data_IF_262415605209
#
_entry.id   IF_262415605209
#
_cell.length_a   1.000
_cell.length_b   1.000
_cell.length_c   1.000
_cell.angle_alpha   90.00
_cell.angle_beta   90.00
_cell.angle_gamma   90.00
#
_symmetry.space_group_name_H-M   'P 1'
#
loop_
_entity.id
_entity.type
_entity.pdbx_description
1 polymer ?
#
# COMPACT_ATOMS: atom_id res chain seq x y z
N UNK A 1 8.91 -26.72 -14.82
CA UNK A 1 9.77 -25.07 -14.88
C UNK A 1 10.29 -24.92 -13.52
N UNK A 2 11.30 -24.32 -13.41
CA UNK A 2 12.04 -23.31 -12.53
C UNK A 2 11.06 -22.34 -11.54
N UNK A 3 10.38 -22.35 -10.79
CA UNK A 3 9.17 -21.40 -10.32
C UNK A 3 10.42 -19.88 -9.89
N UNK A 4 11.07 -19.75 -10.91
CA UNK A 4 12.20 -18.17 -10.80
C UNK A 4 10.90 -17.19 -10.40
N UNK A 5 11.01 -16.42 -9.16
CA UNK A 5 10.53 -15.45 -8.06
C UNK A 5 10.76 -14.26 -9.00
N UNK A 6 9.62 -14.04 -9.80
CA UNK A 6 9.65 -12.94 -10.86
C UNK A 6 8.83 -11.67 -10.32
N UNK A 7 8.97 -10.68 -10.60
CA UNK A 7 8.25 -9.54 -9.76
C UNK A 7 7.18 -9.16 -11.33
N UNK A 8 5.88 -9.25 -10.42
CA UNK A 8 4.70 -9.40 -11.75
C UNK A 8 4.94 -8.26 -12.72
N UNK A 9 5.35 -7.00 -11.86
CA UNK A 9 5.31 -5.52 -12.02
C UNK A 9 6.00 -4.91 -11.43
N UNK A 10 7.01 -3.63 -12.03
CA UNK A 10 7.91 -3.09 -11.51
C UNK A 10 7.73 -1.50 -11.96
N UNK A 11 7.61 -0.56 -11.02
CA UNK A 11 7.18 1.04 -11.18
C UNK A 11 7.64 1.39 -10.49
N UNK A 12 8.11 3.19 -11.26
CA UNK A 12 8.89 4.09 -10.12
C UNK A 12 7.80 5.27 -10.23
N UNK A 13 7.74 5.85 -8.94
CA UNK A 13 6.51 6.94 -8.56
C UNK A 13 7.83 8.08 -8.16
N UNK A 14 7.26 9.00 -9.21
CA UNK A 14 7.88 10.72 -8.22
C UNK A 14 7.00 11.48 -8.17
N UNK A 15 6.33 11.79 -6.93
CA UNK A 15 5.88 12.95 -6.27
C UNK A 15 6.76 14.21 -6.05
N UNK A 16 5.73 15.02 -7.10
CA UNK A 16 6.41 16.87 -7.02
C UNK A 16 5.97 17.68 -5.61
N UNK A 17 6.51 18.68 -5.35
CA UNK A 17 6.00 19.39 -4.21
C UNK A 17 4.15 19.85 -4.79
N UNK A 18 3.43 19.52 -3.71
CA UNK A 18 2.41 20.22 -3.70
C UNK A 18 2.68 21.54 -3.99
N UNK A 19 1.78 22.40 -4.65
CA UNK A 19 1.33 23.83 -4.98
C UNK A 19 -0.23 23.63 -4.14
N UNK A 20 -0.64 24.03 -3.36
CA UNK A 20 -2.25 24.18 -3.03
C UNK A 20 -2.29 23.12 -2.05
N UNK A 21 -3.82 22.90 -1.52
CA UNK A 21 -3.95 21.43 -0.95
C UNK A 21 -3.46 20.60 -1.56
N UNK A 22 -3.33 19.35 -0.45
CA UNK A 22 -3.19 18.26 -0.84
C UNK A 22 -4.02 17.30 -1.35
N UNK A 23 -4.78 16.99 -2.78
CA UNK A 23 -5.36 16.49 -3.33
C UNK A 23 -5.10 14.55 -2.73
N UNK A 24 -5.63 13.86 -3.11
CA UNK A 24 -5.44 12.55 -3.53
C UNK A 24 -5.27 11.45 -2.80
N UNK A 25 -5.82 11.07 -1.92
CA UNK A 25 -6.21 10.00 -1.08
C UNK A 25 -7.25 9.22 -2.11
N UNK A 26 -6.84 8.47 -3.55
CA UNK A 26 -7.62 7.71 -4.42
C UNK A 26 -7.03 6.06 -3.56
N UNK A 27 -8.06 6.17 -2.47
CA UNK A 27 -7.65 4.56 -1.77
C UNK A 27 -8.39 3.38 -3.17
N UNK A 28 -7.72 2.95 -2.91
CA UNK A 28 -7.29 1.43 -3.67
C UNK A 28 -7.27 0.20 -3.13
N UNK A 29 -7.22 -0.86 -3.79
CA UNK A 29 -6.80 -2.10 -3.53
C UNK A 29 -6.24 -2.73 -4.83
N UNK A 30 -4.79 -2.95 -4.91
CA UNK A 30 -4.18 -3.14 -6.09
C UNK A 30 -4.95 -5.36 -7.04
N UNK A 31 -5.00 -5.89 -6.19
CA UNK A 31 -6.00 -7.10 -6.40
C UNK A 31 -6.96 -7.21 -5.37
N UNK A 32 -7.95 -7.80 -5.76
CA UNK A 32 -8.77 -8.90 -4.76
C UNK A 32 -8.03 -9.69 -4.20
N UNK A 33 -9.19 -10.05 -2.68
CA UNK A 33 -8.86 -11.21 -1.90
C UNK A 33 -8.85 -12.73 -2.17
N UNK A 34 -7.90 -12.99 -2.24
CA UNK A 34 -7.67 -14.80 -2.42
C UNK A 34 -8.06 -15.87 -1.47
N UNK A 35 -9.24 -16.50 -1.53
CA UNK A 35 -9.95 -16.17 0.02
C UNK A 35 -9.47 -17.64 0.17
N UNK A 36 -9.05 -18.50 -0.70
CA UNK A 36 -8.04 -20.00 -0.66
C UNK A 36 -6.95 -19.93 0.21
N UNK A 37 -6.72 -18.67 -0.02
CA UNK A 37 -4.87 -18.19 0.53
C UNK A 37 -4.91 -18.05 1.64
N UNK A 38 -3.99 -18.64 2.87
CA UNK A 38 -4.24 -18.28 4.67
C UNK A 38 -4.00 -16.82 4.65
N UNK A 39 -3.33 -16.09 3.79
CA UNK A 39 -3.27 -14.72 4.25
C UNK A 39 -4.22 -13.88 3.18
N UNK A 40 -5.51 -14.61 2.61
CA UNK A 40 -6.51 -13.66 1.48
C UNK A 40 -5.83 -12.92 0.57
N UNK A 41 -3.99 -13.27 0.44
CA UNK A 41 -3.77 -12.12 -0.36
C UNK A 41 -2.96 -13.34 -1.71
N UNK A 42 -2.90 -12.32 -2.83
CA UNK A 42 -2.82 -12.88 -3.70
C UNK A 42 -1.16 -12.33 -4.45
N UNK A 43 -1.42 -11.16 -4.21
CA UNK A 43 -0.11 -10.19 -4.63
C UNK A 43 0.35 -9.60 -3.59
N UNK A 44 1.98 -9.34 -3.18
CA UNK A 44 2.33 -8.74 -2.19
C UNK A 44 3.19 -7.11 -2.99
N UNK A 45 3.72 -6.86 -2.51
CA UNK A 45 4.31 -5.24 -2.57
C UNK A 45 5.49 -5.22 -1.87
N UNK A 46 6.59 -4.41 -2.74
CA UNK A 46 7.96 -3.81 -1.99
C UNK A 46 7.97 -2.36 -2.74
N UNK A 47 7.65 -1.48 -1.92
CA UNK A 47 8.21 -0.10 -1.96
C UNK A 47 9.56 0.11 -1.21
N UNK A 48 10.12 1.01 -2.56
CA UNK A 48 11.67 0.98 -1.60
C UNK A 48 11.50 2.74 -1.70
N UNK A 49 11.06 3.58 -0.76
CA UNK A 49 11.47 5.03 -0.56
C UNK A 49 13.18 5.22 -1.24
N UNK A 50 13.52 6.36 -1.93
CA UNK A 50 14.53 6.78 -3.19
C UNK A 50 14.59 8.42 -2.41
N UNK A 51 14.09 8.59 -1.29
CA UNK A 51 14.19 9.98 -0.61
C UNK A 51 13.99 9.47 0.80
N UNK A 52 14.05 10.70 1.53
CA UNK A 52 13.67 10.59 3.06
C UNK A 52 12.06 11.01 2.78
N UNK A 53 11.24 10.39 4.02
CA UNK A 53 9.59 10.46 3.56
C UNK A 53 9.46 10.51 5.29
N UNK A 54 8.42 11.96 5.23
CA UNK A 54 8.37 12.32 6.72
C UNK A 54 6.69 13.27 6.88
N UNK A 55 6.16 13.69 7.76
CA UNK A 55 5.24 13.69 8.19
C UNK A 55 4.66 15.14 6.97
N UNK A 56 5.62 15.24 6.48
CA UNK A 56 6.15 17.14 5.95
C UNK A 56 6.08 16.58 4.14
N UNK A 57 6.27 15.40 3.83
CA UNK A 57 5.91 15.24 2.20
C UNK A 57 5.23 13.95 1.61
N UNK A 58 5.37 13.50 0.92
CA UNK A 58 4.61 12.23 0.75
C UNK A 58 4.85 11.05 0.85
N UNK A 59 3.80 10.50 1.47
CA UNK A 59 4.02 9.25 2.38
C UNK A 59 2.83 8.39 1.70
N UNK A 60 3.48 7.48 1.42
CA UNK A 60 2.71 5.86 1.00
C UNK A 60 1.60 5.12 2.85
N UNK A 61 0.58 5.20 2.15
CA UNK A 61 -0.57 5.21 3.41
C UNK A 61 -1.64 3.76 3.50
N UNK A 62 -1.51 3.20 4.00
CA UNK A 62 -2.08 1.80 3.73
C UNK A 62 -3.61 1.86 5.48
N UNK A 63 -4.56 1.03 5.03
CA UNK A 63 -5.39 0.71 5.80
C UNK A 63 -5.50 -0.55 6.00
N UNK A 64 -4.85 -1.31 7.04
CA UNK A 64 -4.68 -2.60 7.42
C UNK A 64 -6.10 -3.78 7.23
N UNK A 65 -5.98 -4.71 6.81
CA UNK A 65 -7.04 -5.92 6.77
C UNK A 65 -6.14 -6.98 7.71
N UNK A 66 -7.35 -7.43 8.66
CA UNK A 66 -7.01 -9.05 9.19
C UNK A 66 -7.87 -9.79 8.94
N UNK A 67 -6.92 -11.07 8.33
CA UNK A 67 -7.57 -12.13 7.92
C UNK A 67 -8.73 -12.56 8.75
N UNK A 68 -9.18 -12.40 10.09
CA UNK A 68 -10.07 -12.54 10.80
C UNK A 68 -11.37 -11.82 10.62
N UNK A 69 -10.88 -10.60 10.30
CA UNK A 69 -12.24 -9.68 10.04
C UNK A 69 -13.24 -9.61 8.49
N UNK A 70 -14.30 -9.30 8.47
CA UNK A 70 -14.96 -9.29 7.38
C UNK A 70 -14.35 -8.40 6.34
N UNK A 71 -14.88 -9.26 4.89
CA UNK A 71 -13.78 -8.21 3.83
C UNK A 71 -15.50 -7.40 3.84
N UNK A 72 -15.08 -5.69 2.99
CA UNK A 72 -15.87 -4.88 2.90
C UNK A 72 -15.43 -4.51 1.49
N UNK A 73 -16.50 -4.45 0.90
CA UNK A 73 -16.27 -3.87 -0.60
C UNK A 73 -16.70 -2.32 -0.21
N UNK A 74 -17.37 -1.66 0.92
CA UNK A 74 -17.29 0.15 1.09
C UNK A 74 -16.32 0.21 1.46
N UNK A 75 -15.58 1.52 0.71
CA UNK A 75 -14.26 1.86 0.89
C UNK A 75 -14.38 2.60 2.48
N UNK A 76 -15.42 3.29 2.64
CA UNK A 76 -15.12 4.50 4.06
C UNK A 76 -15.94 3.52 5.17
N UNK A 77 -16.13 2.13 4.77
CA UNK A 77 -16.35 1.50 6.04
C UNK A 77 -14.85 0.57 6.27
N UNK A 78 -14.43 0.24 5.11
CA UNK A 78 -12.84 -0.10 5.33
C UNK A 78 -12.12 0.73 6.27
N UNK A 79 -12.16 1.94 5.70
CA UNK A 79 -11.03 2.85 6.15
C UNK A 79 -11.60 2.88 7.99
N UNK A 80 -12.38 2.60 8.10
CA UNK A 80 -13.25 2.92 9.63
C UNK A 80 -12.82 1.78 10.59
N UNK A 81 -12.82 0.80 9.54
CA UNK A 81 -12.40 -0.49 10.45
C UNK A 81 -10.52 -0.83 10.72
N UNK A 82 -10.20 -0.75 9.03
CA UNK A 82 -8.51 -0.33 9.38
C UNK A 82 -8.05 0.57 9.75
N UNK A 83 -8.61 2.00 10.10
CA UNK A 83 -8.00 2.95 9.97
C UNK A 83 -6.90 3.30 8.89
N UNK A 84 -6.03 4.43 9.36
CA UNK A 84 -5.17 4.87 8.64
C UNK A 84 -3.51 4.83 9.12
N UNK A 85 -2.83 4.00 8.11
CA UNK A 85 -1.64 4.24 8.95
C UNK A 85 -0.41 4.95 7.45
N UNK A 86 -0.07 5.92 8.08
CA UNK A 86 0.79 6.58 6.78
C UNK A 86 2.46 6.03 7.16
N UNK A 87 2.94 5.41 6.79
CA UNK A 87 4.51 4.79 6.29
C UNK A 87 5.27 5.78 6.09
N UNK A 88 6.01 5.86 7.13
CA UNK A 88 7.27 6.95 7.37
C UNK A 88 8.35 6.31 6.73
N UNK A 89 9.59 6.87 6.70
CA UNK A 89 10.96 6.32 6.72
C UNK A 89 12.29 7.25 5.67
N UNK A 90 13.34 7.25 5.93
CA UNK A 90 14.52 7.83 5.23
C UNK A 90 14.96 6.75 3.67
N UNK A 91 15.64 7.26 2.67
CA UNK A 91 15.92 6.87 1.86
C UNK A 91 16.45 5.48 1.79
N UNK A 92 16.11 4.59 1.62
CA UNK A 92 16.24 2.79 1.34
C UNK A 92 15.39 2.47 2.12
N UNK A 93 14.62 3.03 3.21
CA UNK A 93 13.28 2.29 3.79
C UNK A 93 12.59 1.43 2.49
N UNK A 94 12.29 -0.16 3.25
CA UNK A 94 11.85 -0.99 2.44
C UNK A 94 10.45 -1.39 2.65
N UNK A 95 9.43 -0.68 2.21
CA UNK A 95 7.87 -1.32 2.75
C UNK A 95 7.52 -2.61 2.27
N UNK A 96 7.38 -3.63 2.78
CA UNK A 96 6.67 -4.51 2.34
C UNK A 96 5.11 -5.05 2.89
N UNK A 97 4.22 -4.86 2.25
CA UNK A 97 2.65 -5.00 1.90
C UNK A 97 1.91 -5.69 1.56
#
# INVERSE_FOLDING_TARGET
>A
MKNDICFSEIGLQHMAAYIGDPKHWGWYRDGGHLIEHPLRMKNIQLIVYLSNVDETTHCFSVSPESVKQPILDDREAQLKQGGICNLYGDAGTAIFV
#
